data_IF_228486945085
#
_entry.id   IF_228486945085
#
_cell.length_a   1.000
_cell.length_b   1.000
_cell.length_c   1.000
_cell.angle_alpha   90.00
_cell.angle_beta   90.00
_cell.angle_gamma   90.00
#
_symmetry.space_group_name_H-M   'P 1'
#
loop_
_entity.id
_entity.type
_entity.pdbx_description
1 polymer ?
#
# COMPACT_ATOMS: atom_id res chain seq x y z
N UNK A 1 0.25 11.93 26.46
CA UNK A 1 1.09 10.48 25.76
C UNK A 1 1.86 10.97 24.78
N UNK A 2 3.05 10.79 24.91
CA UNK A 2 4.47 11.65 23.77
C UNK A 2 3.65 11.26 22.75
N UNK A 3 3.55 12.04 22.16
CA UNK A 3 3.09 12.43 20.27
C UNK A 3 4.35 12.20 19.44
N UNK A 4 5.48 11.23 19.75
CA UNK A 4 6.34 10.68 18.93
C UNK A 4 6.81 9.68 18.62
N UNK A 5 5.62 9.02 18.70
CA UNK A 5 5.78 7.41 18.01
C UNK A 5 4.79 6.50 18.12
N UNK A 6 4.63 5.52 17.07
CA UNK A 6 3.73 4.81 17.30
C UNK A 6 3.96 3.60 17.78
N UNK A 7 3.28 2.65 18.65
CA UNK A 7 3.08 1.90 19.80
C UNK A 7 2.89 0.56 18.98
N UNK A 8 3.67 -0.25 19.05
CA UNK A 8 4.00 -1.39 18.20
C UNK A 8 3.48 -2.11 19.14
N UNK A 9 3.46 -2.63 20.29
CA UNK A 9 3.25 -3.64 21.29
C UNK A 9 4.21 -3.44 22.48
N UNK A 10 4.76 -4.54 23.48
CA UNK A 10 5.27 -4.98 24.41
C UNK A 10 6.35 -5.60 24.46
N UNK A 11 7.15 -5.50 24.96
CA UNK A 11 8.77 -6.02 24.94
C UNK A 11 9.26 -5.69 26.08
N UNK A 12 9.21 -6.98 27.22
CA UNK A 12 10.21 -6.60 29.02
C UNK A 12 9.17 -6.16 29.31
N UNK A 13 7.79 -5.49 29.21
CA UNK A 13 7.09 -5.32 30.35
C UNK A 13 6.90 -3.65 30.04
N UNK A 14 7.65 -3.50 28.60
CA UNK A 14 7.88 -1.60 28.27
C UNK A 14 6.98 -2.01 27.05
N UNK A 15 5.99 -0.80 27.19
CA UNK A 15 5.67 -0.36 25.38
C UNK A 15 6.58 -0.30 24.57
N UNK A 16 6.96 -0.57 23.38
CA UNK A 16 7.43 -0.86 21.98
C UNK A 16 7.03 0.35 21.50
N UNK A 17 7.75 1.09 20.46
CA UNK A 17 7.51 2.31 20.10
C UNK A 17 8.32 2.53 18.41
N UNK A 18 7.72 2.45 17.82
CA UNK A 18 8.50 3.11 16.79
C UNK A 18 8.23 4.75 16.74
N UNK A 19 9.57 4.94 16.91
CA UNK A 19 9.38 6.54 16.81
C UNK A 19 9.53 7.47 15.22
N UNK A 20 7.66 8.39 14.92
CA UNK A 20 7.77 8.86 13.59
C UNK A 20 8.70 9.50 13.00
N UNK A 21 9.53 9.71 13.40
CA UNK A 21 10.92 10.62 12.57
C UNK A 21 11.80 8.97 12.52
N UNK A 22 11.72 7.85 13.02
CA UNK A 22 12.53 6.77 11.77
C UNK A 22 11.90 5.84 11.64
N UNK A 23 10.70 6.44 11.48
CA UNK A 23 9.20 5.62 10.39
C UNK A 23 9.40 5.60 8.79
N UNK A 24 10.31 6.65 8.74
CA UNK A 24 11.46 6.47 6.73
C UNK A 24 11.64 5.72 6.54
N UNK A 25 12.30 4.63 7.24
CA UNK A 25 13.21 3.26 7.14
C UNK A 25 12.46 2.36 6.13
N UNK A 26 12.87 1.24 5.57
CA UNK A 26 12.14 -0.01 5.58
C UNK A 26 12.14 -0.50 6.23
N UNK A 27 11.06 -1.39 6.78
CA UNK A 27 10.66 -2.82 7.47
C UNK A 27 10.08 -3.82 7.30
N UNK A 28 10.43 -5.08 7.99
CA UNK A 28 9.77 -6.15 7.40
C UNK A 28 8.91 -7.24 8.56
N UNK A 29 7.61 -6.81 8.27
CA UNK A 29 6.71 -7.66 8.96
C UNK A 29 6.66 -9.26 8.47
N UNK A 30 7.41 -10.06 9.27
CA UNK A 30 7.74 -11.76 9.27
C UNK A 30 7.12 -12.57 10.27
N UNK A 31 6.76 -13.64 9.51
CA UNK A 31 5.78 -14.90 10.30
C UNK A 31 5.10 -15.56 9.58
N UNK A 32 4.68 -17.27 10.27
CA UNK A 32 4.05 -18.08 9.87
C UNK A 32 2.60 -17.14 9.27
N UNK A 33 1.54 -18.47 8.37
CA UNK A 33 0.28 -18.36 8.96
C UNK A 33 -0.43 -18.33 9.93
N UNK A 34 -1.70 -17.39 10.15
CA UNK A 34 -1.86 -16.83 11.82
C UNK A 34 -1.13 -16.50 12.90
N UNK A 35 0.20 -15.94 12.82
CA UNK A 35 0.77 -15.36 13.44
C UNK A 35 0.60 -13.58 13.62
N UNK A 36 -0.80 -13.64 13.58
CA UNK A 36 -0.81 -11.63 13.52
C UNK A 36 -0.49 -10.95 12.61
N UNK A 37 0.46 -10.96 11.67
CA UNK A 37 1.13 -10.47 10.45
C UNK A 37 0.23 -9.36 9.96
N UNK A 38 -0.93 -10.04 9.47
CA UNK A 38 -2.12 -8.44 8.93
C UNK A 38 -2.42 -8.02 10.03
N UNK A 39 -2.51 -8.33 11.43
CA UNK A 39 -3.67 -7.45 12.83
C UNK A 39 -2.09 -6.67 13.18
N UNK A 40 -0.91 -6.98 12.70
CA UNK A 40 0.00 -5.65 13.05
C UNK A 40 0.02 -4.77 11.79
N UNK A 41 -0.11 -5.47 10.58
CA UNK A 41 -0.18 -4.24 9.90
C UNK A 41 -1.30 -3.37 9.62
N UNK A 42 -2.87 -3.83 10.40
CA UNK A 42 -3.64 -3.01 10.31
C UNK A 42 -3.29 -1.88 11.65
N UNK A 43 -3.15 -2.29 12.93
CA UNK A 43 -2.20 -1.51 13.42
C UNK A 43 -1.23 -0.38 13.51
N UNK A 44 -0.74 -0.72 12.69
CA UNK A 44 0.45 0.22 12.13
C UNK A 44 -0.34 1.25 11.19
N UNK A 45 -1.39 0.76 10.26
CA UNK A 45 -1.63 2.07 9.58
C UNK A 45 -2.71 2.32 9.82
N UNK A 46 -3.64 1.67 11.09
CA UNK A 46 -4.52 2.89 11.73
C UNK A 46 -3.67 3.91 12.48
N UNK A 47 -2.76 3.03 13.12
CA UNK A 47 -1.95 4.14 14.02
C UNK A 47 -1.02 5.59 13.20
N UNK A 48 -0.51 5.25 12.28
CA UNK A 48 -0.22 6.25 10.87
C UNK A 48 -1.54 7.45 10.96
N UNK A 49 -2.25 6.46 10.27
CA UNK A 49 -3.47 7.54 9.40
C UNK A 49 -3.97 7.92 10.73
N UNK A 50 -4.19 7.98 12.34
CA UNK A 50 -4.26 8.45 13.07
C UNK A 50 -3.36 9.45 13.61
N UNK A 51 -2.36 9.81 13.19
CA UNK A 51 -1.37 10.61 13.00
C UNK A 51 -0.65 11.39 12.22
N UNK A 52 -1.93 11.39 10.91
CA UNK A 52 -2.34 12.33 9.83
C UNK A 52 -1.03 11.76 8.46
N UNK A 53 -0.65 10.97 9.03
CA UNK A 53 0.49 10.15 7.69
C UNK A 53 -0.27 9.38 6.99
N UNK A 54 -0.63 9.48 5.58
CA UNK A 54 -0.96 8.66 4.62
C UNK A 54 -0.63 7.20 4.47
N UNK A 55 -1.43 6.28 4.44
CA UNK A 55 -0.81 5.20 4.01
C UNK A 55 -1.25 4.42 3.35
N UNK A 56 -0.56 4.10 2.11
CA UNK A 56 -0.67 2.85 0.65
C UNK A 56 -0.29 1.66 1.29
N UNK A 57 -1.28 0.91 0.77
CA UNK A 57 -1.58 -0.84 0.95
C UNK A 57 -1.82 -1.60 -0.14
N UNK A 58 -0.87 -2.45 -0.33
CA UNK A 58 -1.80 -3.58 -1.55
C UNK A 58 -2.40 -4.59 -0.89
N UNK A 59 -3.63 -4.32 -0.79
CA UNK A 59 -4.48 -5.87 0.06
C UNK A 59 -4.54 -7.13 -0.78
N UNK A 60 -3.79 -7.37 -1.33
CA UNK A 60 -4.05 -8.67 -1.98
C UNK A 60 -4.96 -9.84 -1.47
N UNK A 61 -5.41 -10.04 -0.49
CA UNK A 61 -6.17 -10.87 -0.08
C UNK A 61 -7.60 -10.08 0.90
N UNK A 62 -7.62 -9.11 1.01
CA UNK A 62 -8.93 -8.32 0.77
C UNK A 62 -9.11 -8.29 3.14
N UNK A 63 -8.08 -8.97 3.45
CA UNK A 63 -7.92 -8.18 4.85
C UNK A 63 -8.06 -7.70 5.47
N UNK A 64 -7.67 -6.63 4.63
CA UNK A 64 -7.22 -5.54 5.48
C UNK A 64 -8.20 -4.12 5.26
N UNK A 65 -9.25 -4.36 3.85
CA UNK A 65 -10.27 -3.40 3.83
C UNK A 65 -11.71 -2.86 5.10
N UNK A 66 -11.50 -4.08 5.65
CA UNK A 66 -12.26 -3.79 7.39
C UNK A 66 -12.00 -3.31 7.52
N UNK A 67 -10.70 -2.17 7.63
CA UNK A 67 -10.62 -1.00 8.86
C UNK A 67 -11.13 0.44 8.07
N UNK A 68 -11.70 0.04 6.89
CA UNK A 68 -12.99 1.47 6.98
C UNK A 68 -13.71 1.19 7.74
N UNK A 69 -14.38 0.13 8.47
CA UNK A 69 -15.43 0.20 9.65
C UNK A 69 -14.82 0.07 10.58
N UNK A 70 -15.49 0.65 11.99
CA UNK A 70 -15.44 0.33 13.38
C UNK A 70 -15.70 -1.56 13.49
N UNK A 71 -14.69 -1.82 14.35
CA UNK A 71 -15.08 -3.15 15.00
C UNK A 71 -16.46 -2.93 16.04
N UNK A 72 -17.18 -4.05 16.42
CA UNK A 72 -17.96 -4.21 17.14
C UNK A 72 -18.02 -5.26 18.59
N UNK A 73 -17.93 -4.30 19.96
CA UNK A 73 -18.33 -5.40 21.41
C UNK A 73 -19.60 -6.62 20.74
N UNK A 74 -19.71 -7.03 19.55
CA UNK A 74 -20.86 -7.93 19.73
C UNK A 74 -20.08 -9.02 18.98
N UNK A 75 -18.78 -8.92 18.26
CA UNK A 75 -17.92 -9.83 17.59
C UNK A 75 -17.51 -10.72 18.60
N UNK A 76 -17.26 -11.91 17.38
CA UNK A 76 -16.10 -13.25 18.39
C UNK A 76 -14.91 -12.87 18.80
N UNK A 77 -14.46 -11.85 18.17
CA UNK A 77 -13.33 -11.28 18.79
C UNK A 77 -12.67 -9.98 19.78
N UNK A 78 -13.99 -9.29 20.38
CA UNK A 78 -14.02 -8.59 21.23
C UNK A 78 -13.19 -9.60 22.61
N UNK A 79 -13.64 -10.16 23.02
CA UNK A 79 -12.96 -10.53 24.20
C UNK A 79 -11.52 -10.67 23.91
N UNK A 80 -10.87 -11.16 22.74
CA UNK A 80 -9.53 -11.67 22.29
C UNK A 80 -8.72 -9.85 22.61
N UNK A 81 -9.74 -8.89 21.85
CA UNK A 81 -8.86 -8.00 21.69
C UNK A 81 -8.90 -6.90 23.10
N UNK A 82 -9.92 -7.04 23.49
CA UNK A 82 -9.86 -6.47 25.06
C UNK A 82 -9.28 -6.91 26.12
N UNK A 83 -8.99 -8.36 25.74
CA UNK A 83 -8.15 -9.40 26.74
C UNK A 83 -6.42 -8.83 26.58
N UNK A 84 -6.30 -8.69 25.42
CA UNK A 84 -4.93 -8.35 24.68
C UNK A 84 -4.38 -6.59 25.29
N UNK A 85 -5.50 -5.83 24.76
CA UNK A 85 -5.68 -4.34 25.08
C UNK A 85 -5.17 -4.07 26.88
N UNK A 86 -5.67 -5.12 27.56
CA UNK A 86 -5.88 -5.17 29.11
C UNK A 86 -4.11 -5.08 29.21
N UNK A 87 -3.69 -6.63 28.91
CA UNK A 87 -2.11 -7.16 28.98
C UNK A 87 -1.43 -6.22 28.51
N UNK A 88 -1.15 -5.52 27.43
CA UNK A 88 -0.31 -4.23 27.50
C UNK A 88 -0.44 -3.17 27.69
N UNK A 89 -1.72 -3.49 28.62
CA UNK A 89 -1.80 -1.85 29.36
C UNK A 89 -2.14 -0.73 28.80
N UNK A 90 -3.02 -0.96 27.43
CA UNK A 90 -3.86 -0.16 26.59
C UNK A 90 -5.12 -0.02 26.87
N UNK A 91 -5.32 0.91 28.29
CA UNK A 91 -6.62 1.33 28.94
C UNK A 91 -7.71 1.76 28.00
N UNK A 92 -7.04 2.67 27.09
CA UNK A 92 -7.70 3.83 26.29
C UNK A 92 -8.31 2.89 24.71
N UNK A 93 -8.09 2.32 24.92
CA UNK A 93 -8.43 1.27 23.20
C UNK A 93 -9.43 1.23 23.36
N UNK A 94 -10.10 1.67 22.13
CA UNK A 94 -11.90 1.68 21.55
C UNK A 94 -11.77 1.18 19.78
N UNK A 95 -12.70 0.59 19.83
CA UNK A 95 -13.05 0.81 17.86
C UNK A 95 -13.36 1.66 17.72
N UNK A 96 -12.46 2.22 16.37
CA UNK A 96 -12.76 3.02 15.67
C UNK A 96 -13.03 2.72 13.76
N UNK A 97 -13.52 3.83 13.27
CA UNK A 97 -13.13 3.68 11.77
C UNK A 97 -11.91 4.13 11.46
N UNK A 98 -11.75 4.48 10.28
CA UNK A 98 -10.21 4.94 9.43
C UNK A 98 -10.64 5.44 7.99
N UNK A 99 -10.20 6.72 7.73
CA UNK A 99 -10.10 7.27 6.58
C UNK A 99 -9.75 6.13 5.66
N UNK A 100 -10.36 5.12 4.93
CA UNK A 100 -9.90 4.70 3.76
C UNK A 100 -10.66 4.76 2.60
N UNK A 101 -9.74 4.95 1.43
CA UNK A 101 -10.28 5.04 -0.33
C UNK A 101 -9.57 3.71 -0.38
N UNK A 102 -10.80 3.28 -1.03
CA UNK A 102 -10.22 1.88 -2.42
C UNK A 102 -9.73 2.53 -3.74
N UNK A 103 -9.01 1.86 -4.12
CA UNK A 103 -8.42 2.08 -5.68
C UNK A 103 -8.64 0.74 -6.29
N UNK A 104 -9.15 1.04 -7.48
CA UNK A 104 -9.49 -0.06 -8.44
C UNK A 104 -8.93 0.11 -9.54
N UNK A 105 -7.91 -1.14 -9.64
CA UNK A 105 -7.66 -1.16 -11.12
C UNK A 105 -8.60 -1.41 -12.15
N UNK A 106 -9.83 -2.10 -11.97
CA UNK A 106 -10.84 -2.06 -13.01
C UNK A 106 -11.67 -0.99 -13.04
N UNK A 107 -11.43 0.08 -12.20
CA UNK A 107 -12.86 0.31 -11.48
C UNK A 107 -13.93 0.48 -11.50
N UNK A 108 -14.63 -0.85 -11.03
CA UNK A 108 -15.86 -1.16 -11.23
C UNK A 108 -16.39 -1.14 -9.04
N UNK A 109 -15.60 -0.94 -8.11
CA UNK A 109 -15.87 -1.17 -7.12
C UNK A 109 -15.20 -0.04 -6.13
N UNK A 110 -14.12 1.08 -6.83
CA UNK A 110 -13.32 1.49 -6.05
C UNK A 110 -12.85 2.64 -6.76
N UNK A 111 -12.04 3.98 -6.10
CA UNK A 111 -11.85 4.66 -6.81
C UNK A 111 -10.65 3.84 -8.44
N UNK A 112 -10.92 4.43 -9.61
CA UNK A 112 -10.78 4.26 -10.80
C UNK A 112 -8.69 4.57 -10.43
N UNK A 113 -7.86 3.73 -10.87
CA UNK A 113 -7.00 4.15 -11.03
C UNK A 113 -6.18 4.66 -12.42
N UNK A 114 -6.13 5.31 -12.64
CA UNK A 114 -5.80 6.23 -14.07
C UNK A 114 -4.36 6.65 -14.12
N UNK A 115 -3.78 5.67 -15.25
CA UNK A 115 -2.57 6.01 -16.19
C UNK A 115 -2.01 5.33 -17.09
N UNK A 116 -1.33 6.53 -17.84
CA UNK A 116 -0.97 6.25 -19.08
C UNK A 116 -0.01 5.50 -19.49
N UNK A 117 0.35 4.97 -20.74
CA UNK A 117 1.63 4.08 -21.26
C UNK A 117 2.85 5.57 -21.48
N UNK A 118 2.61 6.70 -21.18
CA UNK A 118 3.26 7.62 -21.33
C UNK A 118 3.59 8.04 -20.17
N UNK A 119 3.09 7.81 -18.85
CA UNK A 119 2.95 8.14 -17.70
C UNK A 119 3.91 6.89 -16.86
N UNK A 120 3.84 5.40 -17.03
CA UNK A 120 4.42 4.11 -16.63
C UNK A 120 6.16 4.78 -17.24
N UNK A 121 6.15 5.33 -18.50
CA UNK A 121 7.55 5.65 -19.25
C UNK A 121 7.93 3.88 -19.94
N UNK A 122 9.29 4.47 -20.50
CA UNK A 122 9.96 2.98 -21.32
C UNK A 122 10.40 1.89 -20.09
N UNK A 123 11.10 2.35 -19.28
CA UNK A 123 12.52 2.16 -18.30
C UNK A 123 11.24 1.06 -17.19
N UNK A 124 10.15 1.44 -16.96
CA UNK A 124 9.31 0.82 -15.75
C UNK A 124 8.29 -0.44 -16.83
N UNK A 125 7.84 0.10 -18.04
CA UNK A 125 7.61 -0.94 -18.59
C UNK A 125 8.49 -2.45 -19.33
N UNK A 126 9.35 -1.93 -19.52
CA UNK A 126 10.73 -2.98 -20.22
C UNK A 126 10.44 -3.99 -19.21
N UNK A 127 10.62 -3.50 -17.87
CA UNK A 127 11.16 -4.03 -16.23
C UNK A 127 9.56 -4.80 -16.14
N UNK A 128 8.39 -4.60 -16.36
CA UNK A 128 7.01 -4.81 -15.91
C UNK A 128 7.30 -6.31 -17.12
N UNK A 129 7.67 -6.03 -18.38
CA UNK A 129 7.62 -6.91 -19.16
C UNK A 129 8.62 -7.86 -19.84
N UNK A 130 9.94 -7.84 -18.92
CA UNK A 130 10.94 -8.62 -18.39
C UNK A 130 11.80 -8.39 -20.04
N UNK A 131 12.05 -7.39 -20.53
CA UNK A 131 12.68 -7.40 -21.95
C UNK A 131 13.78 -7.30 -21.72
N UNK A 132 14.88 -8.22 -22.65
CA UNK A 132 15.93 -7.71 -22.41
C UNK A 132 16.54 -6.53 -23.03
N UNK A 133 17.48 -6.28 -23.36
CA UNK A 133 18.96 -5.38 -23.45
C UNK A 133 17.89 -4.79 -25.09
N UNK A 134 17.98 -5.38 -26.00
CA UNK A 134 17.58 -4.99 -27.19
C UNK A 134 16.24 -4.30 -27.35
N UNK A 135 15.43 -5.32 -26.53
CA UNK A 135 14.06 -4.91 -26.49
C UNK A 135 13.45 -3.43 -25.97
N UNK A 136 14.60 -3.32 -24.97
CA UNK A 136 14.46 -2.08 -24.10
C UNK A 136 15.16 -0.90 -24.92
N UNK A 137 15.90 -1.14 -25.91
CA UNK A 137 16.26 -0.08 -26.70
C UNK A 137 15.60 0.36 -27.56
N UNK A 138 15.15 -0.54 -28.32
CA UNK A 138 14.07 -0.37 -29.17
C UNK A 138 12.51 0.81 -28.22
N UNK A 139 12.54 0.34 -27.33
CA UNK A 139 11.25 0.63 -26.32
C UNK A 139 11.50 1.80 -26.67
N UNK A 140 12.96 2.34 -25.85
CA UNK A 140 13.31 3.95 -25.59
C UNK A 140 13.18 4.68 -26.76
N UNK A 141 13.25 4.07 -27.76
CA UNK A 141 13.46 4.94 -29.17
C UNK A 141 11.81 5.56 -29.43
N UNK A 142 11.36 4.74 -29.50
CA UNK A 142 9.31 4.61 -29.61
C UNK A 142 9.28 5.73 -28.74
N UNK A 143 9.73 5.83 -27.15
CA UNK A 143 9.01 6.45 -26.46
C UNK A 143 9.68 7.64 -27.00
N UNK A 144 11.01 8.06 -27.13
CA UNK A 144 11.63 9.73 -27.83
C UNK A 144 10.89 9.60 -29.01
N UNK A 145 11.17 8.77 -29.86
CA UNK A 145 10.02 9.32 -31.26
C UNK A 145 8.76 9.81 -30.75
N UNK A 146 7.77 9.13 -30.24
CA UNK A 146 6.25 9.76 -29.83
C UNK A 146 6.78 11.30 -29.16
N UNK A 147 7.24 11.34 -28.26
CA UNK A 147 7.90 12.44 -27.25
C UNK A 147 8.08 13.68 -28.56
N UNK A 148 9.05 13.37 -29.29
CA UNK A 148 9.37 14.55 -30.50
C UNK A 148 8.03 14.76 -31.18
N UNK A 149 7.20 14.15 -31.51
CA UNK A 149 5.79 14.35 -32.41
C UNK A 149 5.04 14.93 -31.48
N UNK A 150 5.51 14.97 -29.95
CA UNK A 150 3.88 15.48 -29.15
C UNK A 150 3.03 14.44 -28.82
N UNK A 151 3.28 13.49 -29.30
CA UNK A 151 2.46 11.95 -29.45
C UNK A 151 2.42 11.51 -27.83
N UNK A 152 0.86 11.63 -27.29
CA UNK A 152 0.96 10.68 -25.63
C UNK A 152 0.32 9.35 -26.10
N UNK A 153 1.00 8.77 -25.29
CA UNK A 153 1.13 7.21 -25.57
C UNK A 153 -0.06 6.81 -24.36
N UNK A 154 -0.98 6.70 -24.78
CA UNK A 154 -2.88 6.33 -23.25
C UNK A 154 -2.58 5.32 -23.34
N UNK A 155 -2.34 4.20 -23.96
CA UNK A 155 -2.90 2.71 -24.00
C UNK A 155 -1.51 1.87 -24.60
N UNK A 156 -1.83 0.91 -24.36
CA UNK A 156 -0.85 -0.50 -25.23
C UNK A 156 -1.28 -0.85 -26.78
N UNK A 157 -2.07 0.00 -27.22
CA UNK A 157 -2.30 -0.25 -29.37
C UNK A 157 -1.75 1.10 -29.53
N UNK A 158 -1.88 2.24 -28.54
CA UNK A 158 -0.86 3.45 -29.51
C UNK A 158 0.86 3.10 -29.24
N UNK A 159 1.39 2.59 -27.95
CA UNK A 159 2.61 1.83 -27.74
C UNK A 159 2.48 0.66 -28.96
N UNK A 160 1.86 -0.16 -29.27
CA UNK A 160 1.80 -1.05 -30.68
C UNK A 160 2.21 -0.32 -31.88
N UNK A 161 1.39 0.66 -31.98
CA UNK A 161 1.14 1.53 -33.25
C UNK A 161 2.58 1.93 -33.42
N UNK A 162 3.17 2.87 -32.26
CA UNK A 162 4.43 3.43 -32.32
C UNK A 162 5.82 2.70 -32.64
N UNK A 163 5.50 1.60 -32.08
CA UNK A 163 6.86 0.45 -32.53
C UNK A 163 6.62 -0.20 -33.95
N UNK A 164 5.69 -0.02 -34.62
CA UNK A 164 5.18 -0.46 -35.89
C UNK A 164 6.10 0.66 -37.39
N UNK A 165 5.46 1.55 -36.50
CA UNK A 165 5.66 2.95 -37.23
C UNK A 165 7.76 3.35 -37.05
N UNK A 166 8.38 2.95 -36.11
CA UNK A 166 9.70 3.26 -36.25
C UNK A 166 10.51 2.28 -36.66
N UNK A 167 9.63 1.14 -37.18
CA UNK A 167 10.20 -0.05 -37.21
C UNK A 167 10.62 -0.35 -38.73
#
# INVERSE_FOLDING_TARGET
>A
MSDEGLVIGVGGGQRQVINFKRANRHGLIAGATGTGKTVTLQGMAEGFSKAGVPVFVSDVKGDLSGMAMAGSPTTKTHQIFTARSAEIGDTDWSYSDNPVQFWDLFGEQGHPIRTTVSEMGPLLLSRLMDLNEVQEGVRTIAFHAADKEGLLLLDLDDLQTMLVDIA
#
